data_IF_700203573289
#
_entry.id   IF_700203573289
#
_cell.length_a   1.000
_cell.length_b   1.000
_cell.length_c   1.000
_cell.angle_alpha   90.00
_cell.angle_beta   90.00
_cell.angle_gamma   90.00
#
_symmetry.space_group_name_H-M   'P 1'
#
loop_
_entity.id
_entity.type
_entity.pdbx_description
1 polymer ?
#
# COMPACT_ATOMS: atom_id res chain seq x y z
N UNK A 1 15.37 18.27 -9.31
CA UNK A 1 15.65 17.61 -8.95
C UNK A 1 16.12 17.18 -7.23
N UNK A 2 15.60 16.37 -6.09
CA UNK A 2 16.22 16.48 -4.87
C UNK A 2 17.30 15.19 -5.24
N UNK A 3 18.56 15.01 -4.43
CA UNK A 3 19.25 14.57 -4.04
C UNK A 3 18.85 13.48 -3.21
N UNK A 4 17.45 12.20 -3.76
CA UNK A 4 17.27 10.89 -3.06
C UNK A 4 17.15 9.94 -4.01
N UNK A 5 16.91 8.73 -3.40
CA UNK A 5 16.96 7.88 -4.38
C UNK A 5 15.70 7.36 -5.06
N UNK A 6 14.49 8.11 -4.67
CA UNK A 6 13.44 8.42 -5.26
C UNK A 6 13.82 9.97 -6.50
N UNK A 7 14.48 10.61 -6.73
CA UNK A 7 14.88 11.62 -7.29
C UNK A 7 15.65 11.86 -8.47
N UNK A 8 16.45 10.56 -8.16
CA UNK A 8 17.53 9.71 -9.70
C UNK A 8 17.14 8.97 -9.99
N UNK A 9 16.17 8.08 -9.21
CA UNK A 9 16.09 6.74 -9.77
C UNK A 9 14.53 6.62 -10.03
N UNK A 10 13.76 7.23 -9.91
CA UNK A 10 11.91 6.83 -10.11
C UNK A 10 11.32 8.20 -10.95
N UNK A 11 11.28 8.95 -10.34
CA UNK A 11 11.05 10.33 -10.45
C UNK A 11 11.25 10.72 -11.59
N UNK A 12 10.19 11.41 -13.00
CA UNK A 12 10.63 11.83 -14.19
C UNK A 12 10.89 13.27 -13.93
N UNK A 13 12.11 13.69 -13.82
CA UNK A 13 12.70 14.83 -13.40
C UNK A 13 13.56 15.56 -14.87
N UNK A 14 13.78 16.89 -14.68
CA UNK A 14 14.11 17.28 -15.89
C UNK A 14 15.36 17.71 -15.22
N UNK A 15 16.34 17.15 -16.01
CA UNK A 15 17.92 18.30 -15.53
C UNK A 15 18.56 18.37 -16.61
N UNK A 16 18.77 19.92 -16.48
CA UNK A 16 19.72 20.56 -17.51
C UNK A 16 21.06 20.82 -17.47
N UNK A 17 21.87 20.39 -17.74
CA UNK A 17 24.02 20.33 -17.63
C UNK A 17 24.17 22.05 -18.41
N UNK A 18 24.10 22.54 -17.30
CA UNK A 18 25.09 23.66 -17.94
C UNK A 18 26.39 23.78 -17.94
N UNK A 19 27.79 23.87 -19.41
CA UNK A 19 29.12 23.81 -18.98
C UNK A 19 29.44 25.35 -18.96
N UNK A 20 30.86 24.78 -18.55
CA UNK A 20 31.21 26.10 -18.26
C UNK A 20 31.02 26.97 -16.85
N UNK A 21 32.37 27.91 -16.52
CA UNK A 21 32.09 28.79 -15.50
C UNK A 21 30.83 29.71 -15.26
N UNK A 22 29.61 29.55 -14.37
CA UNK A 22 28.83 30.66 -14.61
C UNK A 22 28.81 31.66 -12.84
N UNK A 23 29.51 32.76 -13.35
CA UNK A 23 29.67 33.67 -11.88
C UNK A 23 28.38 34.19 -11.57
N UNK A 24 27.48 34.16 -11.78
CA UNK A 24 26.09 33.98 -11.13
C UNK A 24 25.85 33.45 -10.17
N UNK A 25 25.49 32.04 -10.39
CA UNK A 25 25.78 30.75 -9.85
C UNK A 25 26.73 30.51 -8.89
N UNK A 26 27.88 30.59 -8.82
CA UNK A 26 29.20 31.33 -8.11
C UNK A 26 28.55 31.83 -6.68
N UNK A 27 28.38 32.84 -7.72
CA UNK A 27 27.88 34.04 -5.86
C UNK A 27 26.83 33.96 -5.29
N UNK A 28 25.80 33.44 -6.12
CA UNK A 28 24.36 32.69 -5.62
C UNK A 28 24.65 31.82 -4.51
N UNK A 29 25.77 30.87 -4.34
CA UNK A 29 25.98 29.66 -3.77
C UNK A 29 27.26 30.49 -2.62
N UNK A 30 28.04 30.77 -3.11
CA UNK A 30 28.66 31.82 -2.29
C UNK A 30 28.00 32.60 -0.81
N UNK A 31 26.71 33.61 -1.60
CA UNK A 31 26.16 34.24 -0.61
C UNK A 31 25.39 33.62 0.03
N UNK A 32 24.75 32.66 -0.60
CA UNK A 32 23.77 31.09 0.12
C UNK A 32 24.98 30.56 1.54
N UNK A 33 26.27 30.23 1.25
CA UNK A 33 26.99 29.76 1.66
C UNK A 33 27.13 30.57 2.97
N UNK A 34 27.76 31.94 2.77
CA UNK A 34 27.97 32.90 3.81
C UNK A 34 27.14 32.81 4.56
N UNK A 35 25.36 32.83 4.54
CA UNK A 35 24.16 33.07 5.30
C UNK A 35 24.22 32.04 5.61
N UNK A 36 24.58 30.99 5.62
CA UNK A 36 24.46 29.39 6.48
C UNK A 36 25.16 29.30 7.76
N UNK A 37 24.77 28.25 8.81
CA UNK A 37 25.76 28.10 9.12
C UNK A 37 26.28 26.83 9.58
N UNK A 38 27.54 26.40 9.86
CA UNK A 38 28.13 25.19 10.05
C UNK A 38 27.67 24.13 10.89
N UNK A 39 26.66 22.89 10.69
CA UNK A 39 25.97 22.12 11.21
C UNK A 39 26.94 21.22 12.39
N UNK A 40 27.20 21.73 13.86
CA UNK A 40 28.26 21.34 14.84
C UNK A 40 27.72 19.52 14.66
N UNK A 41 29.05 19.14 15.42
CA UNK A 41 28.78 17.48 15.96
C UNK A 41 27.63 17.38 16.98
N UNK A 42 27.61 18.45 17.95
CA UNK A 42 26.80 18.34 18.87
C UNK A 42 25.12 18.72 18.17
N UNK A 43 24.68 19.86 17.43
CA UNK A 43 24.11 19.90 16.62
C UNK A 43 23.68 18.97 15.33
N UNK A 44 24.17 18.12 14.79
CA UNK A 44 24.57 16.83 13.83
C UNK A 44 23.18 16.01 15.57
N UNK A 45 24.15 15.61 16.55
CA UNK A 45 23.81 14.56 17.23
C UNK A 45 22.35 14.69 17.83
N UNK A 46 22.23 16.43 18.04
CA UNK A 46 20.73 16.70 18.52
C UNK A 46 19.05 16.26 17.63
N UNK A 47 19.59 16.62 16.46
CA UNK A 47 18.75 16.40 15.57
C UNK A 47 19.02 14.94 14.67
N UNK A 48 19.64 14.62 15.26
CA UNK A 48 19.78 13.10 14.93
C UNK A 48 19.01 11.95 16.39
N UNK A 49 19.00 12.79 17.41
CA UNK A 49 18.47 12.16 18.29
C UNK A 49 16.74 13.16 18.38
N UNK A 50 16.64 14.08 17.87
CA UNK A 50 15.15 14.62 17.81
C UNK A 50 14.51 13.53 16.12
N UNK A 51 15.33 13.32 15.08
CA UNK A 51 15.01 12.08 14.49
C UNK A 51 14.84 10.98 14.85
N UNK A 52 15.45 10.23 15.46
CA UNK A 52 15.62 8.83 16.31
C UNK A 52 14.73 8.99 17.59
N UNK A 53 14.37 10.31 18.44
CA UNK A 53 13.33 10.40 19.37
C UNK A 53 12.07 10.52 19.06
N UNK A 54 11.91 11.00 17.27
CA UNK A 54 10.24 10.47 16.89
C UNK A 54 9.86 8.98 16.22
N UNK A 55 11.12 8.52 16.32
CA UNK A 55 11.62 6.90 16.26
C UNK A 55 11.02 6.07 17.70
N UNK A 56 11.39 6.90 18.68
CA UNK A 56 11.45 6.54 20.31
C UNK A 56 10.35 6.52 20.82
N UNK A 57 9.21 7.34 20.26
CA UNK A 57 7.98 7.50 20.79
C UNK A 57 6.78 6.19 20.15
N UNK A 58 7.66 5.48 18.78
CA UNK A 58 7.03 4.20 18.72
C UNK A 58 7.53 3.05 18.43
N UNK A 59 9.03 2.96 19.08
CA UNK A 59 9.71 1.78 19.09
C UNK A 59 10.92 1.25 20.33
N UNK A 60 9.48 1.06 21.35
CA UNK A 60 9.78 0.51 22.21
C UNK A 60 10.45 -1.09 22.20
N UNK A 61 10.75 -1.28 21.27
CA UNK A 61 11.36 -2.72 20.87
C UNK A 61 12.64 -2.64 19.59
N UNK A 62 13.61 -3.47 20.03
CA UNK A 62 14.91 -2.83 19.27
C UNK A 62 14.33 -4.78 18.62
N UNK A 63 14.33 -4.95 16.95
CA UNK A 63 14.12 -6.23 16.70
C UNK A 63 15.13 -6.73 16.12
N UNK A 64 16.00 -7.16 17.35
CA UNK A 64 17.01 -8.03 16.95
C UNK A 64 16.71 -8.64 15.74
N UNK A 65 18.38 -8.52 14.78
CA UNK A 65 18.02 -8.94 13.42
C UNK A 65 17.71 -10.15 13.15
N UNK A 66 17.77 -10.86 14.45
CA UNK A 66 17.30 -12.66 14.00
C UNK A 66 16.04 -12.69 14.05
N UNK A 67 14.44 -11.59 14.03
CA UNK A 67 13.18 -11.66 14.04
C UNK A 67 13.06 -11.83 12.86
N UNK A 68 13.31 -10.64 11.63
CA UNK A 68 13.17 -10.77 10.66
C UNK A 68 13.20 -11.41 9.56
N UNK A 69 14.87 -12.64 9.66
CA UNK A 69 14.50 -13.60 9.19
C UNK A 69 13.51 -14.55 9.50
N UNK A 70 12.91 -14.95 10.79
CA UNK A 70 12.09 -15.80 11.08
C UNK A 70 10.59 -15.30 10.87
N UNK A 71 10.37 -14.16 10.41
CA UNK A 71 8.83 -13.77 10.15
C UNK A 71 8.74 -14.31 8.66
N UNK A 72 9.27 -14.24 7.67
CA UNK A 72 9.45 -14.65 6.56
C UNK A 72 9.89 -15.58 6.51
N UNK A 73 10.75 -16.75 6.81
CA UNK A 73 10.95 -17.89 7.47
C UNK A 73 9.62 -18.62 7.93
N UNK A 74 8.76 -17.60 8.81
CA UNK A 74 7.53 -18.20 9.66
C UNK A 74 6.68 -18.60 8.41
N UNK A 75 6.22 -17.63 7.93
CA UNK A 75 5.13 -17.36 6.70
C UNK A 75 5.58 -18.20 5.04
N UNK A 76 6.76 -18.73 5.30
CA UNK A 76 7.66 -19.22 3.95
C UNK A 76 7.44 -21.08 4.61
N UNK A 77 7.81 -21.00 5.51
CA UNK A 77 8.02 -22.35 6.30
C UNK A 77 7.65 -23.45 6.88
N UNK A 78 6.17 -22.88 7.43
CA UNK A 78 5.09 -23.17 8.16
C UNK A 78 3.40 -23.79 7.93
N UNK A 79 3.28 -23.92 6.30
CA UNK A 79 2.06 -24.35 5.61
C UNK A 79 0.58 -23.32 6.38
N UNK A 80 1.46 -22.18 6.70
CA UNK A 80 -0.17 -21.48 6.74
C UNK A 80 -0.80 -20.71 5.76
N UNK A 81 -0.58 -20.85 4.85
CA UNK A 81 -0.80 -20.39 3.33
C UNK A 81 -1.91 -21.52 2.73
N UNK A 82 -1.91 -22.79 3.28
CA UNK A 82 -2.12 -23.90 2.55
C UNK A 82 -3.49 -23.80 2.02
N UNK A 83 -4.53 -24.43 2.98
CA UNK A 83 -5.76 -25.01 3.19
C UNK A 83 -6.33 -23.17 3.61
N UNK A 84 -8.23 -22.91 3.26
CA UNK A 84 -8.80 -22.31 3.88
C UNK A 84 -8.73 -22.02 5.63
N UNK A 85 -8.62 -22.79 5.85
CA UNK A 85 -8.70 -23.16 7.54
C UNK A 85 -7.36 -22.53 8.08
N UNK A 86 -6.17 -22.89 7.77
CA UNK A 86 -5.07 -22.16 8.03
C UNK A 86 -4.71 -20.73 7.89
N UNK A 87 -5.02 -20.33 6.66
CA UNK A 87 -4.92 -18.91 6.28
C UNK A 87 -5.95 -18.09 7.19
N UNK A 88 -7.56 -18.56 7.43
CA UNK A 88 -8.03 -18.09 8.29
C UNK A 88 -7.56 -18.09 9.42
N UNK A 89 -7.14 -19.03 10.44
CA UNK A 89 -6.30 -18.87 11.76
C UNK A 89 -5.16 -17.86 12.01
N UNK A 90 -4.52 -18.01 10.74
CA UNK A 90 -3.07 -17.00 10.72
C UNK A 90 -3.88 -15.48 10.86
N UNK A 91 -4.18 -15.23 10.00
CA UNK A 91 -5.44 -14.00 10.03
C UNK A 91 -5.79 -13.80 11.31
N UNK A 92 -6.67 -14.22 11.90
CA UNK A 92 -6.76 -14.36 13.16
C UNK A 92 -5.80 -14.06 14.36
N UNK A 93 -5.04 -14.62 14.53
CA UNK A 93 -3.62 -14.83 14.96
C UNK A 93 -2.74 -13.85 15.02
N UNK A 94 -2.47 -12.77 13.70
CA UNK A 94 -2.08 -11.97 13.33
C UNK A 94 -2.54 -10.60 13.43
N UNK A 95 -4.16 -10.49 13.07
CA UNK A 95 -5.24 -9.35 14.03
C UNK A 95 -4.63 -8.49 15.05
N UNK A 96 -5.03 -8.84 16.10
CA UNK A 96 -4.48 -8.44 17.66
C UNK A 96 -3.37 -7.55 17.61
N UNK A 97 -2.22 -7.88 16.42
CA UNK A 97 -0.93 -6.93 16.90
C UNK A 97 -0.68 -5.88 15.69
N UNK A 98 -1.80 -6.29 14.85
CA UNK A 98 -2.14 -5.37 13.82
C UNK A 98 -2.85 -3.69 13.77
N UNK A 99 -1.82 -2.75 14.18
CA UNK A 99 -2.17 -1.45 14.52
C UNK A 99 -2.67 -0.93 15.94
N UNK A 100 -2.29 -1.57 16.96
CA UNK A 100 -2.54 -1.57 18.61
C UNK A 100 -4.56 -1.21 18.50
N UNK A 101 -5.09 -1.85 17.40
CA UNK A 101 -6.64 -2.42 18.02
C UNK A 101 -6.20 -3.09 19.22
N UNK A 102 -7.43 -2.70 20.32
CA UNK A 102 -7.83 -3.35 21.46
C UNK A 102 -8.78 -4.69 21.47
N UNK A 103 -7.84 -5.82 21.28
CA UNK A 103 -8.71 -7.10 21.77
C UNK A 103 -9.69 -7.56 20.46
N UNK A 104 -10.11 -7.13 19.78
CA UNK A 104 -11.17 -7.22 18.54
C UNK A 104 -10.49 -7.96 16.93
N UNK A 105 -11.36 -9.16 16.69
CA UNK A 105 -10.87 -10.32 15.91
C UNK A 105 -11.11 -9.37 14.36
N UNK A 106 -10.42 -9.75 13.38
CA UNK A 106 -10.27 -9.46 12.14
C UNK A 106 -11.90 -9.57 11.42
N UNK A 107 -12.63 -8.30 10.67
CA UNK A 107 -14.00 -8.79 10.49
C UNK A 107 -14.89 -8.69 11.91
N UNK A 108 -14.91 -8.04 12.57
CA UNK A 108 -15.15 -7.93 13.48
C UNK A 108 -17.04 -7.15 14.14
N UNK A 109 -17.37 -6.65 15.13
CA UNK A 109 -18.93 -5.92 14.29
C UNK A 109 -18.67 -5.23 13.45
N UNK A 110 -19.45 -5.11 12.61
CA UNK A 110 -19.46 -4.51 10.93
C UNK A 110 -19.34 -2.67 11.45
N UNK A 111 -20.20 -2.28 12.81
CA UNK A 111 -20.29 -0.94 13.20
C UNK A 111 -18.97 -0.36 13.81
N UNK A 112 -17.95 -1.86 14.02
CA UNK A 112 -16.53 -1.10 14.80
C UNK A 112 -15.26 -1.82 14.05
N UNK A 113 -15.67 -2.68 12.90
CA UNK A 113 -14.55 -3.29 12.22
C UNK A 113 -14.18 -2.27 11.16
N UNK A 114 -12.54 -1.95 11.42
CA UNK A 114 -12.24 -1.09 10.43
C UNK A 114 -12.23 -0.92 8.80
N UNK A 115 -11.61 -2.74 8.60
CA UNK A 115 -12.25 -3.39 7.39
C UNK A 115 -13.76 -3.44 6.11
N UNK A 116 -14.08 -3.87 7.26
CA UNK A 116 -15.76 -3.88 6.79
C UNK A 116 -16.25 -2.31 6.41
N UNK A 117 -15.75 -1.58 7.33
CA UNK A 117 -15.90 -0.06 7.00
C UNK A 117 -15.10 0.61 5.65
N UNK A 118 -13.81 0.28 5.61
CA UNK A 118 -13.53 0.59 4.20
C UNK A 118 -14.10 -0.13 2.89
N UNK A 119 -14.03 -1.63 3.25
CA UNK A 119 -15.00 -1.73 2.08
C UNK A 119 -16.41 -1.67 1.67
N UNK A 120 -17.28 -1.29 2.70
CA UNK A 120 -18.39 -1.31 2.65
C UNK A 120 -18.63 0.52 2.36
N UNK A 121 -17.77 1.67 2.79
CA UNK A 121 -17.64 2.89 1.76
C UNK A 121 -16.89 2.99 0.72
N UNK A 122 -16.06 1.79 0.31
CA UNK A 122 -15.67 2.27 -1.57
C UNK A 122 -16.72 1.79 -2.09
N UNK A 123 -17.64 0.73 -1.99
CA UNK A 123 -18.70 -0.10 -2.50
C UNK A 123 -20.03 1.22 -2.24
N UNK A 124 -19.76 2.04 -1.40
CA UNK A 124 -21.23 2.95 -1.36
C UNK A 124 -20.59 4.07 -2.50
N UNK A 125 -18.89 4.56 -2.30
CA UNK A 125 -18.50 5.45 -3.42
C UNK A 125 -18.37 5.22 -4.51
N UNK A 126 -18.28 3.80 -5.31
CA UNK A 126 -18.24 3.48 -6.80
C UNK A 126 -19.99 3.37 -7.01
N UNK A 127 -20.89 2.89 -5.91
CA UNK A 127 -22.63 3.12 -6.80
C UNK A 127 -22.76 4.34 -6.59
N UNK A 128 -22.33 5.27 -6.02
CA UNK A 128 -22.86 6.51 -5.84
C UNK A 128 -22.51 7.56 -6.92
N UNK A 129 -23.66 8.24 -7.32
CA UNK A 129 -23.94 9.37 -8.63
C UNK A 129 -23.12 10.93 -7.84
N UNK A 130 -23.46 11.07 -6.58
CA UNK A 130 -22.38 12.11 -6.12
C UNK A 130 -21.15 11.76 -5.02
N UNK A 131 -20.23 13.06 -5.00
CA UNK A 131 -19.07 13.06 -4.32
C UNK A 131 -19.30 13.10 -3.28
N UNK A 132 -18.67 12.51 -1.71
CA UNK A 132 -18.24 12.91 -0.68
C UNK A 132 -17.31 13.36 -0.23
N UNK A 133 -16.71 13.97 0.71
CA UNK A 133 -14.98 14.30 0.92
C UNK A 133 -14.84 12.91 1.84
N UNK A 134 -15.43 12.37 2.40
CA UNK A 134 -15.48 11.16 2.98
C UNK A 134 -14.48 9.77 2.09
N UNK A 135 -15.21 10.09 1.01
CA UNK A 135 -14.35 9.36 -0.53
C UNK A 135 -13.30 9.29 -0.68
N UNK A 136 -12.60 10.36 -0.57
CA UNK A 136 -11.54 11.17 -0.88
C UNK A 136 -10.31 10.51 0.18
N UNK A 137 -11.14 10.65 1.57
CA UNK A 137 -10.20 10.01 2.26
C UNK A 137 -9.87 8.54 2.23
N UNK A 138 -11.43 7.66 1.76
CA UNK A 138 -11.47 6.22 1.97
C UNK A 138 -10.39 5.85 0.57
N UNK A 139 -10.66 6.16 -0.61
CA UNK A 139 -9.54 6.09 -1.44
C UNK A 139 -7.62 6.61 -1.22
N UNK A 140 -7.64 7.73 -0.59
CA UNK A 140 -6.15 8.26 0.18
C UNK A 140 -5.87 7.23 1.42
N UNK A 141 -6.50 6.82 2.09
CA UNK A 141 -6.26 6.09 3.24
C UNK A 141 -5.47 7.13 4.39
N UNK A 142 -5.57 8.20 4.21
CA UNK A 142 -5.00 9.80 4.79
C UNK A 142 -5.53 9.64 6.20
N UNK A 143 -6.89 9.23 6.41
CA UNK A 143 -6.97 9.19 7.80
C UNK A 143 -7.95 8.20 8.72
N UNK A 144 -7.68 7.77 10.05
CA UNK A 144 -7.96 6.99 10.11
C UNK A 144 -9.51 6.59 10.45
N UNK A 145 -10.38 5.77 9.81
CA UNK A 145 -9.64 4.37 9.83
C UNK A 145 -9.44 3.89 8.36
N UNK A 146 -8.45 4.65 7.91
CA UNK A 146 -8.83 3.72 6.37
C UNK A 146 -6.84 3.81 5.53
N UNK A 147 -6.29 3.63 6.73
CA UNK A 147 -5.01 3.57 6.52
C UNK A 147 -4.32 2.08 6.56
N UNK A 148 -5.22 1.17 6.52
CA UNK A 148 -4.49 -0.39 6.70
C UNK A 148 -4.18 -1.05 5.82
N UNK A 149 -4.17 -0.32 4.50
CA UNK A 149 -3.96 -1.08 3.02
C UNK A 149 -2.75 0.66 2.38
N UNK A 150 -1.99 0.71 3.50
CA UNK A 150 -0.91 2.08 3.52
C UNK A 150 -1.65 3.17 3.23
N UNK A 151 -1.00 4.68 3.89
CA UNK A 151 -1.59 5.91 3.62
C UNK A 151 -0.98 6.56 2.17
N UNK A 152 -1.64 7.18 1.39
CA UNK A 152 -1.04 8.06 0.29
C UNK A 152 -0.43 9.91 1.25
N UNK A 153 -0.85 10.22 2.32
CA UNK A 153 -0.62 11.32 2.87
C UNK A 153 0.57 12.21 1.94
N UNK A 154 2.12 11.01 2.06
CA UNK A 154 3.09 11.45 1.79
C UNK A 154 3.01 11.66 0.21
N UNK A 155 2.13 11.31 -0.35
CA UNK A 155 1.50 11.43 -1.62
C UNK A 155 1.23 13.14 -2.15
N UNK A 156 1.26 14.20 -1.60
CA UNK A 156 0.74 15.48 -1.68
C UNK A 156 -0.12 15.31 -2.63
N UNK A 157 0.41 15.40 -4.17
CA UNK A 157 -0.35 15.90 -5.20
C UNK A 157 -1.54 14.95 -5.61
N UNK A 158 -1.53 13.65 -5.46
CA UNK A 158 -2.51 12.82 -5.62
C UNK A 158 -3.85 12.88 -4.24
N UNK A 159 -3.03 12.86 -2.88
CA UNK A 159 -3.72 13.25 -2.24
C UNK A 159 -4.84 14.78 -2.32
N UNK A 160 -4.45 15.69 -3.01
CA UNK A 160 -5.00 17.13 -3.43
C UNK A 160 -6.42 16.72 -4.97
N UNK A 161 -5.93 16.09 -5.37
CA UNK A 161 -6.99 15.24 -6.79
C UNK A 161 -7.99 14.93 -6.21
N UNK A 162 -7.89 13.97 -4.78
CA UNK A 162 -9.16 13.16 -4.04
C UNK A 162 -9.23 14.13 -3.12
N UNK A 163 -8.48 14.38 -2.10
CA UNK A 163 -9.48 14.99 -0.97
C UNK A 163 -9.78 16.54 -1.39
N UNK A 164 -9.25 17.03 -1.92
CA UNK A 164 -9.48 18.67 -2.35
C UNK A 164 -9.79 19.27 -3.19
N UNK A 165 -10.07 18.47 -4.27
CA UNK A 165 -10.58 18.79 -5.23
C UNK A 165 -10.06 19.53 -6.51
N UNK A 166 -8.77 19.36 -6.39
CA UNK A 166 -8.20 20.05 -7.53
C UNK A 166 -7.82 19.47 -9.03
N UNK A 167 -8.27 18.21 -9.00
CA UNK A 167 -8.33 17.35 -10.30
C UNK A 167 -9.39 17.14 -10.41
N UNK A 168 -10.88 17.87 -10.95
CA UNK A 168 -11.94 16.90 -10.77
C UNK A 168 -12.15 15.86 -12.16
N UNK A 169 -11.13 16.04 -13.33
CA UNK A 169 -11.31 15.33 -14.47
C UNK A 169 -10.12 13.73 -14.21
N UNK A 170 -9.24 14.01 -13.39
CA UNK A 170 -8.29 13.09 -13.19
C UNK A 170 -9.32 12.52 -12.26
N UNK A 171 -9.47 12.76 -11.08
CA UNK A 171 -10.61 12.30 -10.46
C UNK A 171 -11.53 11.24 -10.89
N UNK A 172 -12.24 11.48 -11.51
CA UNK A 172 -13.42 10.88 -12.14
C UNK A 172 -12.56 10.06 -13.15
N UNK A 173 -11.29 10.07 -14.19
CA UNK A 173 -10.74 9.05 -14.63
C UNK A 173 -10.65 7.65 -13.63
N UNK A 174 -10.10 8.10 -12.46
CA UNK A 174 -9.57 6.97 -11.34
C UNK A 174 -10.72 6.32 -11.60
N UNK A 175 -12.04 6.72 -10.89
CA UNK A 175 -13.34 6.59 -9.93
C UNK A 175 -14.02 5.61 -11.46
N UNK A 176 -13.89 6.12 -12.89
CA UNK A 176 -14.27 5.20 -13.99
C UNK A 176 -13.60 3.79 -13.86
N UNK A 177 -12.22 3.91 -13.65
CA UNK A 177 -11.49 2.94 -14.11
C UNK A 177 -11.66 2.12 -12.93
N UNK A 178 -12.22 2.11 -11.96
CA UNK A 178 -12.61 1.31 -10.61
C UNK A 178 -13.96 0.82 -10.28
N UNK A 179 -14.87 1.50 -11.17
CA UNK A 179 -16.34 1.16 -11.61
C UNK A 179 -16.24 -0.02 -12.18
N UNK A 180 -15.14 -0.13 -13.60
CA UNK A 180 -14.98 -0.59 -14.60
C UNK A 180 -14.72 -2.31 -14.11
N UNK A 181 -13.29 -2.05 -13.05
CA UNK A 181 -13.03 -3.07 -12.59
C UNK A 181 -14.23 -4.02 -11.63
N UNK A 182 -14.49 -3.30 -10.83
CA UNK A 182 -15.38 -3.87 -9.81
C UNK A 182 -16.14 -5.04 -10.50
N UNK A 183 -16.72 -4.29 -11.73
CA UNK A 183 -17.88 -5.14 -12.68
C UNK A 183 -17.19 -6.42 -13.54
N UNK A 184 -15.65 -6.47 -13.33
CA UNK A 184 -15.09 -7.50 -14.05
C UNK A 184 -15.26 -9.30 -13.52
N UNK A 185 -16.40 -9.62 -14.36
CA UNK A 185 -16.09 -11.14 -14.43
C UNK A 185 -15.41 -11.70 -14.58
N UNK A 186 -14.75 -12.78 -13.68
CA UNK A 186 -13.16 -13.75 -13.40
C UNK A 186 -13.47 -14.97 -12.93
N UNK A 187 -14.41 -15.44 -13.13
CA UNK A 187 -14.91 -16.60 -12.89
C UNK A 187 -14.84 -17.66 -14.40
N UNK A 188 -14.48 -18.95 -13.90
CA UNK A 188 -13.93 -19.69 -15.29
C UNK A 188 -12.31 -18.77 -15.68
N UNK A 189 -11.73 -18.06 -15.34
CA UNK A 189 -10.59 -17.41 -15.79
C UNK A 189 -9.65 -18.48 -15.20
N UNK A 190 -8.83 -18.88 -16.26
CA UNK A 190 -6.89 -19.16 -15.09
C UNK A 190 -6.31 -18.33 -14.73
N UNK A 191 -5.43 -18.95 -13.92
CA UNK A 191 -4.03 -18.10 -12.94
C UNK A 191 -4.01 -17.04 -13.71
N UNK A 192 -3.60 -17.26 -15.03
CA UNK A 192 -2.56 -16.22 -15.62
C UNK A 192 -3.73 -14.86 -16.42
N UNK A 193 -4.78 -15.84 -16.91
CA UNK A 193 -5.71 -14.92 -17.18
C UNK A 193 -6.55 -13.42 -16.65
N UNK A 194 -6.40 -14.34 -14.92
CA UNK A 194 -7.11 -13.56 -14.20
C UNK A 194 -6.18 -12.26 -13.52
N UNK A 195 -4.93 -13.33 -13.33
CA UNK A 195 -3.51 -11.95 -12.93
C UNK A 195 -3.29 -10.70 -14.19
N UNK A 196 -3.95 -11.22 -15.90
CA UNK A 196 -3.64 -10.45 -17.07
C UNK A 196 -4.78 -9.43 -16.88
N UNK A 197 -5.88 -10.06 -16.25
CA UNK A 197 -6.90 -8.83 -16.20
C UNK A 197 -6.57 -7.47 -14.63
N UNK A 198 -6.07 -8.13 -13.74
CA UNK A 198 -5.61 -7.32 -12.82
C UNK A 198 -4.83 -6.22 -12.87
N UNK A 199 -3.75 -6.83 -13.89
CA UNK A 199 -2.51 -5.64 -14.20
C UNK A 199 -2.93 -5.27 -15.68
N UNK A 200 -3.78 -5.46 -16.27
CA UNK A 200 -4.24 -4.33 -17.09
C UNK A 200 -5.02 -3.13 -16.34
N UNK A 201 -5.44 -3.71 -15.47
CA UNK A 201 -6.07 -2.10 -14.77
C UNK A 201 -5.03 -1.22 -13.75
N UNK A 202 -4.50 -2.30 -12.98
CA UNK A 202 -3.15 -1.90 -12.40
C UNK A 202 -2.46 -0.84 -13.44
N UNK A 203 -2.06 -1.04 -14.80
CA UNK A 203 -1.34 -0.32 -15.69
C UNK A 203 -2.04 1.07 -16.00
N UNK A 204 -3.74 0.50 -16.27
CA UNK A 204 -4.10 2.13 -17.06
C UNK A 204 -4.16 2.80 -15.80
N UNK A 205 -4.33 2.21 -14.27
CA UNK A 205 -4.12 3.42 -12.86
C UNK A 205 -2.91 4.04 -12.95
N UNK A 206 -2.05 3.38 -13.35
CA UNK A 206 -0.50 3.35 -13.03
C UNK A 206 0.09 4.54 -14.30
N UNK A 207 -0.73 5.03 -15.40
CA UNK A 207 -0.66 5.63 -16.77
C UNK A 207 -1.33 7.08 -15.85
N UNK A 208 -1.59 7.17 -15.04
CA UNK A 208 -1.89 8.68 -14.40
C UNK A 208 -1.30 9.14 -14.00
N UNK A 209 -1.16 10.67 -13.97
CA UNK A 209 -0.27 11.18 -13.01
C UNK A 209 -0.45 11.26 -11.50
N UNK A 210 0.48 10.94 -10.86
CA UNK A 210 0.73 10.90 -9.72
C UNK A 210 0.29 9.69 -8.69
N UNK A 211 -0.09 8.82 -9.85
CA UNK A 211 -0.39 7.48 -9.38
C UNK A 211 0.98 6.63 -10.00
N UNK A 212 1.01 5.82 -8.57
CA UNK A 212 2.29 4.90 -8.93
C UNK A 212 1.63 3.28 -8.44
N UNK A 213 2.07 2.02 -8.76
CA UNK A 213 2.71 0.72 -8.13
C UNK A 213 1.36 0.92 -6.81
N UNK A 214 2.13 1.37 -5.99
CA UNK A 214 1.57 1.26 -4.89
C UNK A 214 0.00 1.77 -4.28
N UNK A 215 -0.09 2.72 -5.19
CA UNK A 215 -1.56 3.82 -4.70
C UNK A 215 -2.30 2.63 -5.73
N UNK A 216 -2.33 2.62 -7.06
CA UNK A 216 -3.12 1.61 -8.05
C UNK A 216 -3.35 0.35 -7.59
N UNK A 217 -2.72 -0.50 -6.79
CA UNK A 217 -3.01 -1.79 -5.82
C UNK A 217 -3.56 -1.62 -4.92
N UNK A 218 -3.07 -0.58 -3.93
CA UNK A 218 -3.96 -0.26 -2.86
C UNK A 218 -5.86 0.33 -3.32
N UNK A 219 -6.09 1.04 -4.80
CA UNK A 219 -6.96 1.23 -4.95
C UNK A 219 -7.75 -0.05 -5.57
N UNK A 220 -6.98 -1.01 -6.34
CA UNK A 220 -7.74 -2.38 -6.78
C UNK A 220 -8.18 -3.08 -5.50
N UNK A 221 -7.03 -3.14 -4.39
CA UNK A 221 -7.60 -3.80 -3.05
C UNK A 221 -8.87 -3.26 -2.86
N UNK A 222 -9.37 -2.28 -2.46
CA UNK A 222 -10.40 -1.58 -1.78
C UNK A 222 -11.29 -2.04 -2.79
N UNK A 223 -11.29 -2.07 -4.17
CA UNK A 223 -12.09 -2.22 -4.98
C UNK A 223 -13.05 -3.66 -5.46
N UNK A 224 -11.68 -4.80 -5.72
CA UNK A 224 -12.09 -6.24 -5.26
C UNK A 224 -11.05 -6.68 -4.23
N UNK A 225 -11.51 -6.85 -2.80
CA UNK A 225 -10.93 -7.03 -2.01
C UNK A 225 -10.55 -8.77 -2.34
N UNK A 226 -11.40 -9.19 -3.53
CA UNK A 226 -11.55 -11.00 -3.53
C UNK A 226 -10.06 -11.34 -4.37
N UNK A 227 -9.78 -9.98 -5.38
CA UNK A 227 -9.02 -10.05 -6.75
C UNK A 227 -7.62 -9.49 -6.23
N UNK A 228 -7.54 -8.35 -5.45
CA UNK A 228 -5.98 -7.52 -5.64
C UNK A 228 -5.76 -7.48 -4.16
N UNK A 229 -4.58 -7.06 -3.81
CA UNK A 229 -3.94 -6.77 -2.41
C UNK A 229 -3.40 -5.19 -3.09
N UNK A 230 -2.96 -4.91 -1.78
CA UNK A 230 -2.38 -3.68 -1.48
C UNK A 230 -0.74 -4.10 -1.68
N UNK A 231 0.00 -3.34 -2.80
CA UNK A 231 1.34 -3.73 -2.37
C UNK A 231 1.85 -2.17 -2.55
N UNK A 232 2.67 -1.99 -1.53
CA UNK A 232 3.46 -0.63 -1.25
C UNK A 232 4.15 -0.61 -0.23
N UNK A 233 4.92 0.54 0.32
CA UNK A 233 6.51 0.16 1.13
C UNK A 233 6.27 -0.27 2.47
N UNK A 234 5.07 -0.46 3.02
CA UNK A 234 5.15 -1.43 3.92
C UNK A 234 4.73 -2.58 4.27
N UNK A 235 4.16 -3.22 2.88
CA UNK A 235 4.15 -4.52 2.42
C UNK A 235 5.27 -5.50 1.70
N UNK A 236 5.61 -4.53 0.49
CA UNK A 236 6.53 -4.52 -0.06
C UNK A 236 7.78 -5.90 0.05
N UNK A 237 7.88 -5.60 0.87
CA UNK A 237 9.09 -6.57 1.62
C UNK A 237 9.08 -7.81 1.92
N UNK A 238 7.98 -8.60 2.89
CA UNK A 238 7.31 -9.18 3.20
C UNK A 238 6.43 -10.06 2.03
N UNK A 239 6.21 -9.67 1.05
CA UNK A 239 5.66 -9.73 -0.20
C UNK A 239 6.72 -10.24 -1.09
N UNK A 240 7.66 -9.85 -1.07
CA UNK A 240 9.13 -10.11 -2.06
C UNK A 240 9.56 -11.38 -1.46
N UNK A 241 9.33 -11.48 -0.10
CA UNK A 241 10.06 -12.60 0.77
C UNK A 241 9.29 -13.85 -0.10
N UNK A 242 7.63 -13.39 -0.02
CA UNK A 242 6.53 -14.86 0.44
C UNK A 242 6.98 -15.08 -1.12
N UNK A 243 7.11 -14.32 -2.17
CA UNK A 243 6.92 -14.76 -3.66
C UNK A 243 8.87 -15.02 -4.13
N UNK A 244 9.67 -14.74 -3.32
CA UNK A 244 11.10 -15.53 -3.43
C UNK A 244 11.65 -14.37 -4.57
N UNK A 245 10.85 -12.77 -4.54
CA UNK A 245 11.09 -11.68 -5.85
C UNK A 245 12.39 -11.29 -4.97
N UNK A 246 13.19 -10.45 -5.53
CA UNK A 246 14.22 -9.95 -5.47
C UNK A 246 13.71 -8.40 -5.51
N UNK A 247 14.37 -7.18 -4.81
CA UNK A 247 13.87 -5.73 -4.54
C UNK A 247 12.87 -4.93 -3.44
N UNK A 248 12.97 -4.12 -2.98
CA UNK A 248 12.65 -3.93 -1.63
C UNK A 248 11.60 -2.46 -2.24
N UNK A 249 11.04 -2.16 -3.68
CA UNK A 249 10.00 -1.29 -4.22
C UNK A 249 8.74 -2.07 -5.03
N UNK A 250 7.63 -1.38 -4.96
CA UNK A 250 7.04 -1.98 -5.81
C UNK A 250 7.18 -2.26 -7.25
N UNK A 251 6.38 -2.87 -8.12
CA UNK A 251 6.86 -2.99 -9.26
C UNK A 251 5.71 -4.02 -9.95
N UNK A 252 5.11 -3.30 -11.39
CA UNK A 252 4.21 -4.14 -12.06
C UNK A 252 4.74 -5.70 -12.15
N UNK A 253 5.69 -5.87 -12.27
CA UNK A 253 6.49 -7.28 -12.45
C UNK A 253 6.34 -8.34 -11.78
N UNK A 254 6.61 -7.71 -10.39
CA UNK A 254 6.74 -8.51 -8.77
C UNK A 254 4.91 -8.95 -8.65
N UNK A 255 4.68 -7.36 -8.98
CA UNK A 255 2.97 -7.58 -8.79
C UNK A 255 2.14 -8.66 -9.28
N UNK A 256 2.49 -8.74 -10.27
CA UNK A 256 1.95 -10.01 -11.66
C UNK A 256 2.12 -11.49 -10.90
N UNK A 257 3.87 -11.72 -10.70
CA UNK A 257 4.11 -12.81 -10.09
C UNK A 257 3.47 -13.28 -8.83
N UNK A 258 3.36 -12.57 -7.96
CA UNK A 258 2.39 -12.18 -6.64
C UNK A 258 1.08 -12.79 -6.77
N UNK A 259 0.44 -12.01 -7.87
CA UNK A 259 -0.98 -12.53 -8.05
C UNK A 259 -1.08 -13.65 -8.42
N UNK A 260 0.09 -14.34 -9.22
CA UNK A 260 -0.12 -16.12 -9.88
C UNK A 260 0.19 -16.92 -8.74
N UNK A 261 1.14 -16.31 -7.98
CA UNK A 261 1.46 -17.50 -6.42
C UNK A 261 -0.10 -17.11 -5.68
N UNK A 262 -0.35 -16.02 -5.46
CA UNK A 262 -1.69 -16.00 -4.77
C UNK A 262 -3.08 -17.27 -5.71
N UNK A 263 -3.24 -16.67 -6.68
CA UNK A 263 -4.38 -17.29 -7.39
C UNK A 263 -3.92 -19.17 -7.66
N UNK A 264 -2.84 -19.44 -7.25
CA UNK A 264 -2.76 -20.95 -7.67
C UNK A 264 -2.43 -21.75 -6.05
N UNK A 265 -2.95 -21.34 -5.04
CA UNK A 265 -3.05 -21.19 -3.35
C UNK A 265 -4.16 -22.32 -3.66
N UNK A 266 -4.12 -23.30 -2.51
CA UNK A 266 -5.53 -23.84 -2.35
C UNK A 266 -6.41 -22.87 -1.62
N UNK A 267 -6.26 -22.15 -0.89
CA UNK A 267 -6.53 -21.35 0.21
C UNK A 267 -7.73 -20.35 -0.62
N UNK A 268 -6.78 -20.04 -1.66
CA UNK A 268 -7.89 -18.57 -2.66
C UNK A 268 -8.47 -19.12 -3.28
N UNK A 269 -8.04 -20.81 -3.90
CA UNK A 269 -9.60 -21.60 -4.05
C UNK A 269 -10.38 -22.05 -3.60
N UNK A 270 -10.47 -22.13 -2.41
CA UNK A 270 -11.32 -22.76 -1.63
C UNK A 270 -13.07 -22.24 -1.88
N UNK A 271 -14.03 -23.22 -1.50
CA UNK A 271 -15.21 -22.69 -1.99
C UNK A 271 -15.56 -21.44 -0.79
N UNK A 272 -16.59 -20.84 -1.47
CA UNK A 272 -17.30 -19.66 -0.56
C UNK A 272 -17.96 -20.65 -0.04
N UNK A 273 -17.89 -19.96 1.46
CA UNK A 273 -18.98 -19.92 2.73
C UNK A 273 -20.08 -20.01 2.43
N UNK A 274 -21.35 -21.13 2.78
CA UNK A 274 -22.38 -21.09 2.10
C UNK A 274 -23.50 -19.87 2.54
N UNK A 275 -23.87 -19.97 4.05
CA UNK A 275 -24.05 -18.31 4.36
C UNK A 275 -23.79 -17.35 4.77
N UNK A 276 -24.31 -16.53 4.66
CA UNK A 276 -23.98 -15.11 4.59
C UNK A 276 -23.18 -14.28 5.92
N UNK A 277 -22.31 -15.53 6.53
CA UNK A 277 -21.22 -15.30 8.06
C UNK A 277 -19.70 -14.11 7.75
N UNK A 278 -19.89 -13.97 8.86
CA UNK A 278 -18.45 -13.32 8.73
C UNK A 278 -17.62 -14.11 8.00
N UNK A 279 -17.40 -15.59 7.92
CA UNK A 279 -16.46 -16.16 7.09
C UNK A 279 -16.37 -16.13 5.44
N UNK A 280 -18.14 -15.57 5.38
CA UNK A 280 -18.18 -15.19 3.80
C UNK A 280 -17.44 -14.06 3.70
N UNK A 281 -17.45 -12.72 4.12
CA UNK A 281 -16.45 -11.49 4.48
C UNK A 281 -15.70 -11.95 4.81
N UNK A 282 -14.89 -12.65 5.30
CA UNK A 282 -13.32 -13.01 4.94
C UNK A 282 -13.31 -13.50 3.68
N UNK A 283 -13.55 -14.32 3.00
CA UNK A 283 -13.28 -14.93 1.83
C UNK A 283 -13.53 -13.89 1.12
N UNK A 284 -15.03 -12.93 0.85
CA UNK A 284 -14.73 -12.12 -0.12
C UNK A 284 -13.57 -10.95 -0.12
N UNK A 285 -13.15 -11.14 0.67
CA UNK A 285 -11.91 -10.10 1.09
C UNK A 285 -10.55 -10.25 1.22
N UNK A 286 -10.54 -12.50 1.16
CA UNK A 286 -9.38 -12.95 1.37
C UNK A 286 -7.93 -12.53 0.87
N UNK A 287 -8.29 -11.70 -0.61
CA UNK A 287 -6.49 -11.35 -1.18
C UNK A 287 -6.28 -10.20 -0.35
N UNK A 288 -7.31 -8.69 -0.37
CA UNK A 288 -6.45 -7.81 0.36
C UNK A 288 -6.08 -7.91 1.87
N UNK A 289 -7.16 -8.91 2.31
CA UNK A 289 -6.38 -8.80 3.82
C UNK A 289 -5.43 -9.80 4.05
N UNK A 290 -4.62 -10.01 3.08
CA UNK A 290 -3.08 -10.16 3.46
C UNK A 290 -2.31 -9.51 3.86
N UNK A 291 -2.35 -8.15 3.34
CA UNK A 291 -1.67 -6.99 4.35
C UNK A 291 -1.98 -7.16 6.09
N UNK A 292 -2.86 -8.13 6.32
CA UNK A 292 -2.59 -8.49 7.72
C UNK A 292 -0.90 -8.97 8.76
N UNK A 293 -0.93 -9.77 7.49
CA UNK A 293 0.19 -11.30 7.51
C UNK A 293 1.57 -10.00 6.86
N UNK A 294 1.58 -9.50 6.29
CA UNK A 294 2.54 -8.93 5.80
C UNK A 294 2.99 -7.34 5.93
N UNK A 295 2.18 -6.70 6.35
CA UNK A 295 2.76 -4.96 6.03
C UNK A 295 2.80 -4.42 7.35
N UNK A 296 4.07 -3.71 7.55
CA UNK A 296 4.90 -3.31 8.47
C UNK A 296 4.58 -1.68 8.48
N UNK A 297 3.72 -0.80 9.54
CA UNK A 297 3.87 0.32 9.54
C UNK A 297 5.20 0.77 9.47
N UNK A 298 5.63 1.65 9.09
CA UNK A 298 6.98 2.51 8.96
C UNK A 298 6.89 3.66 9.97
#
# INVERSE_FOLDING_TARGET
MNFTKAGLLQNKELLVELKGKNEKLVNWFEETWKNSHEITLEERDRLGAQFAGNKLVNDGRDPDSTDMEDVGNWLMERKYLTDWKKYKDSLQKAAPNFNNFSRETILGDPRNDPWSNLFSLTAELLSSRRWKPVYGNVLAGNVFPYKFLGSLQARGGLCSVLVKDRNLEERKKIIKILKSFKEVNVDGLSVDEKADVVISFLKELDSLPEIGVASASRFLAITRPDLAFSYNGGSVRKLNLLGKLKGDYPTVKNYQKLLRLFYSTEWYNSKPPKAQTKERQIWNSRLALIDILVYEPE
#
